data_IF_543565992113
#
_entry.id   IF_543565992113
#
_cell.length_a   1.000
_cell.length_b   1.000
_cell.length_c   1.000
_cell.angle_alpha   90.00
_cell.angle_beta   90.00
_cell.angle_gamma   90.00
#
_symmetry.space_group_name_H-M   'P 1'
#
loop_
_entity.id
_entity.type
_entity.pdbx_description
1 polymer ?
#
# COMPACT_ATOMS: atom_id res chain seq x y z
N UNK A 1 -1.23 27.94 21.93
CA UNK A 1 -1.33 26.52 21.05
C UNK A 1 -0.22 26.42 20.27
N UNK A 2 0.30 24.93 20.64
CA UNK A 2 1.98 24.47 20.01
C UNK A 2 2.00 24.14 18.56
N UNK A 3 2.53 25.05 17.60
CA UNK A 3 2.17 24.89 15.91
C UNK A 3 2.54 23.46 15.56
N UNK A 4 3.16 22.87 16.13
CA UNK A 4 3.47 21.65 15.91
C UNK A 4 2.13 20.60 16.30
N UNK A 5 1.94 20.84 17.47
CA UNK A 5 0.51 19.55 17.86
C UNK A 5 -0.63 20.29 16.83
N UNK A 6 -0.70 21.66 16.23
CA UNK A 6 -1.70 21.92 15.31
C UNK A 6 -1.07 21.39 14.00
N UNK A 7 -0.14 21.23 13.80
CA UNK A 7 0.37 20.59 12.40
C UNK A 7 -0.11 18.86 12.05
N UNK A 8 0.23 18.36 13.09
CA UNK A 8 -0.05 17.02 13.64
C UNK A 8 -1.50 16.71 13.51
N UNK A 9 -2.28 17.80 14.08
CA UNK A 9 -4.22 17.05 14.03
C UNK A 9 -4.58 17.33 12.54
N UNK A 10 -4.10 18.19 11.97
CA UNK A 10 -4.11 18.34 10.49
C UNK A 10 -3.80 17.49 9.49
N UNK A 11 -2.52 16.90 9.87
CA UNK A 11 -2.04 15.65 8.84
C UNK A 11 -2.58 14.20 8.95
N UNK A 12 -3.23 14.44 10.56
CA UNK A 12 -4.09 13.24 10.34
C UNK A 12 -5.99 13.25 10.23
N UNK A 13 -6.41 13.94 10.20
CA UNK A 13 -7.63 14.60 9.88
C UNK A 13 -8.06 15.28 8.94
N UNK A 14 -7.21 15.90 7.96
CA UNK A 14 -7.96 16.68 7.02
C UNK A 14 -7.36 15.60 5.58
N UNK A 15 -8.18 14.75 4.89
CA UNK A 15 -8.75 14.63 3.79
C UNK A 15 -8.24 13.01 4.11
N UNK A 16 -8.31 12.51 5.08
CA UNK A 16 -8.29 11.23 6.13
C UNK A 16 -9.83 10.81 6.50
N UNK A 17 -10.20 9.59 6.42
CA UNK A 17 -11.52 8.92 6.53
C UNK A 17 -10.99 8.28 8.12
N UNK A 18 -9.40 7.26 7.80
CA UNK A 18 -9.68 6.62 9.40
C UNK A 18 -8.24 6.88 9.52
N UNK A 19 -7.88 6.72 10.67
CA UNK A 19 -6.46 6.63 11.07
C UNK A 19 -6.35 5.35 12.31
N UNK A 20 -6.00 3.91 12.07
CA UNK A 20 -5.83 3.20 12.56
C UNK A 20 -4.77 3.16 13.85
N UNK A 21 -5.16 2.92 15.20
CA UNK A 21 -4.49 3.33 16.29
C UNK A 21 -3.91 4.87 16.19
N UNK A 22 -4.93 6.23 16.02
CA UNK A 22 -4.27 7.25 15.84
C UNK A 22 -3.86 7.86 16.90
N UNK A 23 -3.56 7.49 18.35
CA UNK A 23 -3.52 8.26 19.49
C UNK A 23 -1.72 7.83 19.94
N UNK A 24 -1.41 6.92 19.12
CA UNK A 24 0.16 6.51 19.37
C UNK A 24 0.85 6.69 18.25
N UNK A 25 0.38 7.01 17.02
CA UNK A 25 0.84 7.69 15.79
C UNK A 25 1.07 9.10 16.18
N UNK A 26 -0.08 9.47 16.90
CA UNK A 26 0.39 10.87 17.22
C UNK A 26 1.50 11.46 17.82
N UNK A 27 1.58 10.36 19.28
CA UNK A 27 2.51 10.24 20.21
C UNK A 27 3.71 10.23 19.49
N UNK A 28 4.27 9.27 18.40
CA UNK A 28 5.37 8.95 17.76
C UNK A 28 5.47 10.53 16.83
N UNK A 29 4.94 11.36 15.97
CA UNK A 29 5.04 12.72 15.54
C UNK A 29 5.30 13.53 16.46
N UNK A 30 4.36 13.76 17.52
CA UNK A 30 5.14 14.73 18.53
C UNK A 30 6.39 14.74 18.83
N UNK A 31 7.00 13.26 19.54
CA UNK A 31 8.11 12.81 19.79
C UNK A 31 9.24 13.14 18.57
N UNK A 32 9.24 13.54 17.62
CA UNK A 32 9.69 14.19 16.69
C UNK A 32 10.82 12.75 15.88
N UNK A 33 9.83 11.52 16.10
CA UNK A 33 10.18 10.37 15.14
C UNK A 33 10.20 10.78 13.70
N UNK A 34 11.15 9.79 13.18
CA UNK A 34 11.67 10.24 11.44
C UNK A 34 11.09 8.60 10.98
N UNK A 35 9.59 8.97 11.05
CA UNK A 35 8.71 7.42 10.33
C UNK A 35 8.68 6.83 9.31
N UNK A 36 8.61 5.39 8.40
CA UNK A 36 8.59 4.99 7.09
C UNK A 36 7.86 5.06 6.91
N UNK A 37 6.79 5.66 5.85
CA UNK A 37 5.51 6.12 5.47
C UNK A 37 5.46 5.29 4.05
N UNK A 38 4.50 3.85 4.01
CA UNK A 38 5.08 3.34 2.64
C UNK A 38 3.57 3.59 1.43
N UNK A 39 4.07 3.61 -0.04
CA UNK A 39 2.93 3.85 -0.47
C UNK A 39 2.95 2.91 -1.56
N UNK A 40 2.73 1.88 -2.11
CA UNK A 40 2.32 1.33 -3.22
C UNK A 40 1.77 1.49 -4.47
N UNK A 41 2.10 1.43 -5.53
CA UNK A 41 1.70 1.47 -6.75
C UNK A 41 1.55 0.17 -7.92
N UNK A 42 0.98 -0.42 -8.36
CA UNK A 42 0.96 -0.99 -9.68
C UNK A 42 1.33 -0.56 -10.78
N UNK A 43 2.35 -1.06 -11.49
CA UNK A 43 2.80 -0.42 -13.26
C UNK A 43 1.89 -0.90 -13.85
N UNK A 44 0.58 -1.11 -13.68
CA UNK A 44 -0.27 -1.82 -14.85
C UNK A 44 -0.50 -0.81 -16.07
N UNK A 45 -0.38 0.45 -15.58
CA UNK A 45 -0.94 1.69 -16.38
C UNK A 45 0.31 2.78 -15.74
N UNK A 46 0.62 3.09 -16.98
CA UNK A 46 1.70 4.41 -17.33
C UNK A 46 1.01 5.73 -16.20
N UNK A 47 0.17 6.04 -15.87
CA UNK A 47 -0.27 8.03 -15.76
C UNK A 47 -1.04 7.83 -14.64
N UNK A 48 -0.62 8.14 -13.93
CA UNK A 48 -1.23 8.87 -12.37
C UNK A 48 -2.38 9.72 -12.36
N UNK A 49 -3.67 9.10 -12.58
CA UNK A 49 -4.81 10.21 -12.63
C UNK A 49 -4.95 11.03 -11.26
N UNK A 50 -5.96 11.92 -11.61
CA UNK A 50 -6.27 12.87 -10.18
C UNK A 50 -6.86 12.17 -9.06
N UNK A 51 -7.81 11.04 -9.14
CA UNK A 51 -7.83 9.93 -7.48
C UNK A 51 -6.55 9.97 -6.87
N UNK A 52 -5.36 10.09 -7.39
CA UNK A 52 -3.58 9.79 -6.31
C UNK A 52 -3.53 10.98 -6.13
N UNK A 53 -3.93 12.34 -6.94
CA UNK A 53 -3.05 13.64 -6.24
C UNK A 53 -3.62 13.70 -4.67
N UNK A 54 -4.60 13.08 -3.70
CA UNK A 54 -5.01 13.67 -2.05
C UNK A 54 -3.99 12.15 -1.65
N UNK A 55 -3.73 11.35 -2.15
CA UNK A 55 -2.13 10.40 -0.98
C UNK A 55 -1.02 11.29 -1.32
N UNK A 56 -0.99 11.52 -2.67
CA UNK A 56 0.22 12.18 -2.95
C UNK A 56 0.59 13.81 -2.56
N UNK A 57 -0.19 14.26 -2.28
CA UNK A 57 -0.32 15.87 -1.41
C UNK A 57 -0.43 15.05 0.28
N UNK A 58 -0.85 13.97 0.71
CA UNK A 58 -0.61 13.86 1.86
C UNK A 58 1.01 12.81 2.23
N UNK A 59 1.35 12.28 1.62
CA UNK A 59 2.80 11.89 1.60
C UNK A 59 3.73 13.26 1.20
N UNK A 60 3.51 14.01 0.82
CA UNK A 60 4.24 15.35 1.03
C UNK A 60 3.82 15.83 2.07
N UNK A 61 3.16 15.94 3.23
CA UNK A 61 2.98 16.60 4.25
C UNK A 61 3.42 15.74 5.32
N UNK A 62 3.76 14.62 5.24
CA UNK A 62 4.84 13.87 5.85
C UNK A 62 6.04 14.05 5.60
N UNK A 63 6.39 14.27 4.36
CA UNK A 63 8.14 14.63 4.15
C UNK A 63 8.34 15.92 5.06
N UNK A 64 7.25 17.12 4.60
CA UNK A 64 7.56 18.47 5.17
C UNK A 64 7.50 18.17 6.66
N UNK A 65 7.37 17.00 7.33
CA UNK A 65 7.56 16.90 9.28
C UNK A 65 9.10 16.34 9.01
N UNK A 66 9.62 15.55 7.98
CA UNK A 66 10.90 15.01 8.91
C UNK A 66 10.69 13.53 8.44
N UNK A 67 9.42 12.63 7.58
CA UNK A 67 9.36 11.54 7.53
C UNK A 67 9.94 11.38 6.17
N UNK A 68 10.27 9.90 5.97
CA UNK A 68 10.83 9.60 5.17
C UNK A 68 9.47 8.79 3.99
N UNK A 69 9.50 8.74 2.60
CA UNK A 69 8.60 8.24 1.95
C UNK A 69 9.39 6.97 1.56
N UNK A 70 8.36 5.35 1.57
CA UNK A 70 8.88 4.46 0.42
C UNK A 70 8.16 4.06 -0.03
N UNK A 71 8.46 4.23 -1.59
CA UNK A 71 7.35 4.17 -2.37
C UNK A 71 7.94 2.68 -3.08
N UNK A 72 6.75 1.85 -3.01
CA UNK A 72 6.79 0.35 -3.42
C UNK A 72 6.65 0.18 -4.74
N UNK A 73 7.48 -0.36 -6.13
CA UNK A 73 7.15 -1.00 -7.16
C UNK A 73 6.37 -2.02 -7.28
N UNK A 74 5.38 -2.23 -7.63
CA UNK A 74 4.55 -3.74 -7.53
C UNK A 74 5.31 -4.27 -8.74
N UNK A 75 6.40 -4.59 -9.43
CA UNK A 75 6.87 -4.96 -10.88
C UNK A 75 6.57 -6.82 -10.18
N UNK A 76 6.53 -6.95 -9.40
CA UNK A 76 6.23 -8.85 -9.20
C UNK A 76 4.75 -9.04 -9.36
N UNK A 77 3.78 -8.11 -8.46
CA UNK A 77 2.58 -8.36 -8.70
C UNK A 77 1.90 -7.99 -9.68
N UNK A 78 2.40 -6.88 -10.57
CA UNK A 78 2.06 -6.48 -11.61
C UNK A 78 2.03 -7.79 -13.17
N UNK A 79 3.20 -9.00 -12.91
CA UNK A 79 3.44 -10.18 -13.41
C UNK A 79 2.00 -11.03 -13.60
N UNK A 80 1.65 -10.95 -12.46
CA UNK A 80 0.95 -11.65 -11.95
C UNK A 80 -0.54 -11.80 -11.95
N UNK A 81 -0.78 -9.75 -12.02
CA UNK A 81 -2.03 -9.36 -12.36
C UNK A 81 -3.07 -9.66 -10.95
N UNK A 82 -3.65 -8.31 -10.60
CA UNK A 82 -4.54 -8.14 -9.31
C UNK A 82 -5.91 -8.23 -9.87
N UNK A 83 -6.12 -9.31 -9.11
CA UNK A 83 -7.85 -9.87 -9.53
C UNK A 83 -8.80 -9.09 -8.50
N UNK A 84 -8.39 -8.61 -7.89
CA UNK A 84 -9.33 -8.05 -6.58
C UNK A 84 -10.13 -7.14 -7.77
N UNK A 85 -11.59 -7.31 -7.12
CA UNK A 85 -12.72 -7.17 -7.59
C UNK A 85 -12.95 -6.31 -9.21
N UNK A 86 -12.13 -7.26 -9.44
CA UNK A 86 -12.61 -7.70 -11.34
C UNK A 86 -13.17 -8.87 -11.87
N UNK A 87 -13.98 -8.88 -12.65
CA UNK A 87 -14.79 -10.27 -13.36
C UNK A 87 -13.75 -10.98 -14.41
N UNK A 88 -12.59 -10.10 -14.93
CA UNK A 88 -11.60 -11.09 -15.95
C UNK A 88 -10.63 -10.30 -14.82
N UNK A 89 -9.56 -11.41 -14.71
CA UNK A 89 -7.96 -11.06 -15.14
C UNK A 89 -7.48 -10.26 -15.72
N UNK A 90 -6.75 -9.38 -15.22
CA UNK A 90 -5.96 -8.47 -16.06
C UNK A 90 -4.66 -9.36 -17.31
N UNK A 91 -5.06 -8.64 -18.27
CA UNK A 91 -3.45 -9.61 -19.21
C UNK A 91 -2.15 -9.12 -18.88
N UNK A 92 -1.04 -10.17 -18.46
CA UNK A 92 -0.15 -9.87 -17.78
C UNK A 92 0.50 -9.07 -18.99
N UNK A 93 1.79 -8.28 -18.79
CA UNK A 93 2.74 -7.13 -18.88
C UNK A 93 3.75 -7.71 -18.73
N UNK A 94 4.49 -7.67 -19.81
CA UNK A 94 6.37 -8.17 -20.09
C UNK A 94 6.90 -6.89 -18.75
N UNK A 95 8.08 -7.33 -18.43
CA UNK A 95 8.76 -6.68 -17.67
C UNK A 95 9.23 -5.57 -17.92
N UNK A 96 9.76 -5.61 -19.25
CA UNK A 96 10.02 -4.64 -19.89
C UNK A 96 8.64 -3.38 -19.99
N UNK A 97 7.50 -3.57 -20.29
CA UNK A 97 6.71 -2.31 -20.46
C UNK A 97 6.13 -2.13 -18.63
N UNK A 98 6.40 -3.24 -17.41
CA UNK A 98 6.30 -2.64 -16.45
C UNK A 98 7.26 -1.62 -15.54
N UNK A 99 8.76 -2.13 -16.09
CA UNK A 99 9.77 -0.59 -16.25
C UNK A 99 9.39 0.74 -16.60
N UNK A 100 8.88 0.66 -17.89
CA UNK A 100 8.32 1.77 -18.97
C UNK A 100 7.46 2.54 -18.32
N UNK A 101 6.61 1.84 -17.17
CA UNK A 101 5.24 2.18 -16.66
C UNK A 101 6.11 2.92 -15.67
N UNK A 102 6.31 2.21 -14.65
CA UNK A 102 7.03 2.62 -13.46
C UNK A 102 8.07 3.56 -13.75
N UNK A 103 8.78 3.83 -14.59
CA UNK A 103 9.43 4.73 -14.82
C UNK A 103 8.20 6.47 -14.86
N UNK A 104 7.76 6.22 -15.89
CA UNK A 104 6.16 7.34 -16.27
C UNK A 104 5.43 7.68 -15.12
N UNK A 105 5.31 7.11 -14.39
CA UNK A 105 4.88 7.17 -13.48
C UNK A 105 5.73 7.51 -12.18
N UNK A 106 6.93 6.93 -11.86
CA UNK A 106 7.89 7.93 -11.25
C UNK A 106 7.96 9.18 -10.97
N UNK A 107 8.32 9.86 -13.22
CA UNK A 107 8.21 11.26 -13.31
C UNK A 107 7.00 12.14 -12.75
N UNK A 108 5.66 11.34 -13.06
CA UNK A 108 4.47 12.05 -12.61
C UNK A 108 4.58 12.02 -10.96
N UNK A 109 4.94 11.70 -9.89
CA UNK A 109 4.85 10.93 -8.52
C UNK A 109 5.76 12.02 -8.08
N UNK A 110 7.06 12.69 -8.70
CA UNK A 110 7.84 13.10 -7.97
C UNK A 110 8.00 14.57 -8.49
N UNK A 111 6.72 15.29 -9.35
CA UNK A 111 6.20 16.56 -9.36
C UNK A 111 5.44 16.97 -8.33
N UNK A 112 4.71 15.79 -7.22
CA UNK A 112 4.48 16.77 -5.99
C UNK A 112 4.99 15.87 -4.46
N UNK A 113 5.62 14.69 -4.80
CA UNK A 113 6.66 14.42 -3.69
C UNK A 113 8.23 14.54 -3.75
N UNK A 114 8.42 14.87 -2.49
CA UNK A 114 10.11 15.14 -2.95
C UNK A 114 10.92 13.67 -2.78
N UNK A 115 11.76 13.62 -4.39
CA UNK A 115 12.81 12.80 -4.42
C UNK A 115 13.88 12.35 -3.34
N UNK A 116 14.85 13.51 -2.87
CA UNK A 116 15.53 13.60 -1.96
C UNK A 116 14.89 12.85 -0.83
N UNK A 117 13.49 13.20 -0.10
CA UNK A 117 13.58 12.58 1.10
C UNK A 117 12.19 10.99 0.56
N UNK A 118 12.34 10.13 -0.54
CA UNK A 118 11.84 9.18 -1.15
C UNK A 118 12.71 8.04 -1.21
N UNK A 119 12.54 6.69 -0.27
CA UNK A 119 13.47 5.79 -0.97
C UNK A 119 12.28 4.74 -2.00
N UNK A 120 12.84 4.37 -3.22
CA UNK A 120 12.55 3.32 -4.23
C UNK A 120 12.79 1.96 -3.83
N UNK A 121 11.92 1.26 -3.80
CA UNK A 121 12.18 -0.01 -3.66
C UNK A 121 11.11 -1.08 -4.57
N UNK A 122 11.64 -2.27 -5.07
CA UNK A 122 10.96 -2.95 -6.07
C UNK A 122 10.76 -4.34 -5.34
N UNK A 123 9.40 -4.39 -5.62
CA UNK A 123 8.80 -5.93 -4.97
C UNK A 123 9.51 -7.59 -5.14
N UNK A 124 10.45 -7.42 -6.35
CA UNK A 124 11.43 -8.03 -6.94
C UNK A 124 12.46 -8.45 -6.28
N UNK A 125 12.90 -7.11 -5.36
CA UNK A 125 13.51 -6.98 -4.19
C UNK A 125 13.37 -8.19 -2.89
N UNK A 126 12.50 -8.51 -2.76
CA UNK A 126 12.38 -9.72 -1.66
C UNK A 126 11.30 -11.10 -2.43
N UNK A 127 10.44 -10.81 -3.29
CA UNK A 127 9.49 -11.98 -3.89
C UNK A 127 10.28 -12.57 -4.73
N UNK A 128 11.50 -12.13 -5.80
CA UNK A 128 12.29 -13.23 -6.51
C UNK A 128 13.09 -14.85 -5.86
N UNK A 129 13.09 -14.15 -4.60
CA UNK A 129 13.94 -15.22 -3.85
C UNK A 129 12.87 -16.28 -3.13
N UNK A 130 11.36 -14.97 -3.06
CA UNK A 130 10.39 -16.42 -2.23
C UNK A 130 10.54 -17.96 -2.66
N UNK A 131 9.99 -18.71 -1.92
CA UNK A 131 9.84 -19.91 -2.08
C UNK A 131 9.06 -20.36 -1.20
N UNK A 132 8.54 -22.07 -1.84
CA UNK A 132 6.77 -22.58 -1.57
C UNK A 132 7.05 -22.60 0.34
N UNK A 133 7.54 -22.69 0.54
CA UNK A 133 8.06 -22.79 2.30
C UNK A 133 7.72 -21.39 2.64
N UNK A 134 8.00 -20.49 2.42
CA UNK A 134 7.70 -19.03 2.73
C UNK A 134 6.47 -18.40 2.69
N UNK A 135 5.70 -18.97 1.25
CA UNK A 135 4.33 -18.43 0.78
C UNK A 135 3.52 -19.48 2.09
N UNK A 136 4.63 -20.86 2.65
CA UNK A 136 3.03 -21.37 3.32
C UNK A 136 3.27 -21.03 4.87
N UNK A 137 4.43 -20.43 5.32
CA UNK A 137 4.69 -19.71 6.61
C UNK A 137 4.08 -18.50 6.43
N UNK A 138 4.00 -18.01 5.63
CA UNK A 138 3.26 -16.60 5.64
C UNK A 138 1.68 -16.55 5.49
N UNK A 139 1.25 -17.60 4.54
CA UNK A 139 -0.21 -18.08 4.56
C UNK A 139 -0.98 -18.82 5.74
N UNK A 140 0.10 -19.21 6.34
CA UNK A 140 -0.42 -20.07 7.58
C UNK A 140 -0.77 -18.71 8.99
N UNK A 141 -0.46 -17.56 8.77
CA UNK A 141 -1.23 -16.34 9.83
C UNK A 141 -2.35 -16.08 9.47
N UNK A 142 -3.35 -16.70 8.75
CA UNK A 142 -3.93 -15.55 8.22
C UNK A 142 -5.41 -17.20 8.12
N UNK A 143 -6.45 -16.82 7.89
CA UNK A 143 -7.56 -17.94 8.06
C UNK A 143 -8.61 -17.32 6.84
N UNK A 144 -9.20 -18.31 6.11
CA UNK A 144 -10.30 -17.74 4.79
C UNK A 144 -11.41 -17.19 5.53
N UNK A 145 -11.44 -17.44 6.76
CA UNK A 145 -12.68 -16.89 7.69
C UNK A 145 -12.92 -15.45 7.60
N UNK A 146 -11.29 -15.05 8.20
CA UNK A 146 -11.28 -13.28 7.57
C UNK A 146 -11.12 -12.60 6.42
N UNK A 147 -10.79 -13.33 5.20
CA UNK A 147 -10.83 -13.72 3.95
C UNK A 147 -12.31 -12.59 3.38
N UNK A 148 -13.39 -13.90 4.23
CA UNK A 148 -15.07 -13.92 4.01
C UNK A 148 -15.47 -12.78 4.81
N UNK A 149 -14.61 -11.54 5.24
CA UNK A 149 -15.13 -11.06 6.12
C UNK A 149 -15.39 -9.42 6.19
N UNK A 150 -14.40 -9.86 4.40
CA UNK A 150 -14.85 -8.85 3.70
C UNK A 150 -15.64 -8.32 2.87
N UNK A 151 -16.50 -7.37 2.52
CA UNK A 151 -17.76 -7.43 1.74
C UNK A 151 -17.86 -8.07 0.69
N UNK A 152 -16.94 -7.60 -0.42
CA UNK A 152 -16.77 -8.14 -1.85
C UNK A 152 -16.59 -9.86 -1.98
N UNK A 153 -15.21 -10.33 -1.31
CA UNK A 153 -15.56 -11.28 -0.67
C UNK A 153 -16.36 -12.62 -0.09
N UNK A 154 -17.27 -11.80 0.65
CA UNK A 154 -18.54 -12.38 1.28
C UNK A 154 -19.57 -12.55 0.28
N UNK A 155 -20.04 -11.27 -0.43
CA UNK A 155 -21.19 -11.09 -1.47
C UNK A 155 -20.59 -12.03 -2.72
N UNK A 156 -19.35 -12.53 -3.23
CA UNK A 156 -18.93 -13.69 -4.13
C UNK A 156 -19.48 -14.75 -3.77
N UNK A 157 -19.46 -15.05 -2.61
CA UNK A 157 -18.98 -16.12 -1.87
C UNK A 157 -20.29 -16.91 -1.83
N UNK A 158 -21.59 -15.96 -1.31
CA UNK A 158 -22.63 -15.67 -1.18
C UNK A 158 -23.64 -16.17 -2.35
N UNK A 159 -23.20 -15.21 -3.60
CA UNK A 159 -23.48 -15.44 -4.89
C UNK A 159 -23.22 -16.56 -5.64
N UNK A 160 -22.30 -17.41 -4.94
CA UNK A 160 -21.49 -18.39 -5.39
C UNK A 160 -20.64 -18.28 -6.87
N UNK A 161 -20.26 -17.44 -6.80
CA UNK A 161 -19.54 -16.53 -7.90
C UNK A 161 -17.96 -17.36 -7.29
N UNK A 162 -16.82 -17.37 -8.59
CA UNK A 162 -15.39 -17.99 -8.23
C UNK A 162 -15.07 -17.10 -7.63
N UNK A 163 -13.97 -17.52 -6.36
CA UNK A 163 -13.16 -16.86 -6.20
C UNK A 163 -11.84 -17.78 -6.03
N UNK A 164 -10.78 -16.59 -6.75
CA UNK A 164 -9.73 -18.15 -7.00
C UNK A 164 -8.41 -17.68 -5.95
N UNK A 165 -7.27 -18.77 -5.32
CA UNK A 165 -6.60 -18.45 -4.75
C UNK A 165 -5.66 -17.05 -4.36
N UNK A 166 -5.12 -16.76 -5.69
CA UNK A 166 -4.55 -16.03 -6.04
C UNK A 166 -5.49 -14.55 -5.88
N UNK A 167 -6.14 -14.09 -5.90
CA UNK A 167 -7.03 -13.08 -4.98
C UNK A 167 -7.04 -13.04 -3.71
N UNK A 168 -6.89 -14.40 -2.74
CA UNK A 168 -6.90 -14.44 -1.12
C UNK A 168 -5.26 -14.22 -0.91
N UNK A 169 -4.39 -14.62 -1.98
CA UNK A 169 -2.80 -14.52 -1.85
C UNK A 169 -2.53 -12.61 -1.75
N UNK A 170 -2.66 -12.21 -2.56
CA UNK A 170 -2.54 -10.55 -2.93
C UNK A 170 -2.53 -9.57 -1.86
N UNK A 171 -3.59 -9.62 -0.65
CA UNK A 171 -3.84 -9.25 0.54
C UNK A 171 -2.73 -9.75 0.76
N UNK A 172 -1.98 -10.87 1.10
CA UNK A 172 -0.77 -11.05 1.89
C UNK A 172 0.31 -10.89 1.27
N UNK A 173 0.46 -10.63 -0.07
CA UNK A 173 1.99 -10.25 -0.46
C UNK A 173 1.95 -8.78 -0.14
N UNK A 174 0.87 -7.80 -0.64
CA UNK A 174 1.10 -6.69 -0.02
C UNK A 174 1.05 -6.38 1.09
N UNK A 175 0.81 -7.15 2.10
CA UNK A 175 1.10 -6.85 3.65
C UNK A 175 2.88 -7.26 4.16
N UNK A 176 3.19 -8.74 3.35
CA UNK A 176 4.33 -8.62 3.71
C UNK A 176 5.41 -7.56 3.02
N UNK A 177 5.09 -6.38 2.02
CA UNK A 177 5.76 -5.98 1.38
C UNK A 177 6.05 -4.53 2.93
N UNK A 178 5.09 -4.19 3.49
CA UNK A 178 5.21 -3.24 5.14
C UNK A 178 6.25 -4.59 6.02
N UNK A 179 6.44 -5.34 5.84
CA UNK A 179 7.27 -6.15 7.08
C UNK A 179 8.90 -6.15 6.14
N UNK A 180 8.84 -6.13 4.92
CA UNK A 180 9.91 -6.21 4.11
C UNK A 180 10.45 -4.88 4.22
N UNK A 181 10.09 -3.56 4.69
CA UNK A 181 10.61 -2.11 4.20
C UNK A 181 10.77 -1.63 5.70
N UNK A 182 9.79 -2.30 6.65
CA UNK A 182 10.32 -2.20 7.87
C UNK A 182 8.98 -0.82 8.31
N UNK A 183 7.82 -0.70 7.43
CA UNK A 183 7.35 0.87 6.95
C UNK A 183 6.12 0.38 9.03
N UNK A 184 6.38 2.16 9.29
CA UNK A 184 5.64 2.56 10.20
C UNK A 184 4.23 3.00 9.82
N UNK A 185 3.96 3.06 8.98
CA UNK A 185 2.18 3.98 8.14
C UNK A 185 2.35 3.51 6.67
N UNK A 186 1.07 3.16 6.82
CA UNK A 186 0.81 2.76 5.19
C UNK A 186 -0.36 3.48 4.51
N UNK A 187 -0.47 4.06 3.82
CA UNK A 187 -1.01 4.95 2.74
C UNK A 187 -2.10 4.45 1.95
N UNK A 188 -3.29 4.67 1.80
CA UNK A 188 -3.82 3.74 0.83
C UNK A 188 -5.55 4.66 0.67
N UNK A 189 -6.33 4.17 -0.36
CA UNK A 189 -7.56 4.32 -0.54
C UNK A 189 -8.52 3.71 0.35
N UNK A 190 -9.81 4.07 0.67
CA UNK A 190 -10.45 3.49 1.37
C UNK A 190 -10.84 2.04 0.84
N UNK A 191 -11.12 1.79 -0.62
CA UNK A 191 -10.60 0.29 -1.10
C UNK A 191 -9.83 -0.38 -0.68
N UNK A 192 -8.57 0.19 -0.16
CA UNK A 192 -7.54 -0.62 0.23
C UNK A 192 -7.52 -0.85 1.66
N UNK A 193 -8.85 -0.91 2.24
CA UNK A 193 -9.05 -0.81 4.06
C UNK A 193 -8.47 -2.45 4.66
N UNK A 194 -9.47 -3.26 3.86
CA UNK A 194 -8.65 -4.63 4.48
C UNK A 194 -6.97 -4.99 3.96
N UNK A 195 -6.75 -4.71 2.75
CA UNK A 195 -5.36 -5.04 2.51
C UNK A 195 -4.38 -4.16 3.12
N UNK A 196 -4.79 -3.16 4.09
CA UNK A 196 -4.08 -2.32 4.81
C UNK A 196 -4.26 -3.39 6.48
N UNK A 197 -5.47 -3.37 6.66
CA UNK A 197 -5.52 -4.39 7.92
C UNK A 197 -4.70 -5.92 7.94
N UNK A 198 -4.66 -6.58 7.16
CA UNK A 198 -3.96 -7.78 6.78
C UNK A 198 -2.46 -7.14 7.56
N UNK A 199 -1.64 -6.22 7.37
CA UNK A 199 -0.33 -5.95 7.52
C UNK A 199 0.06 -5.55 8.89
N UNK A 200 -1.26 -5.54 9.78
CA UNK A 200 -0.59 -5.10 11.40
C UNK A 200 0.19 -3.67 11.47
N UNK A 201 -0.20 -2.48 10.79
CA UNK A 201 1.22 -1.68 10.97
C UNK A 201 -0.30 -0.27 11.03
N UNK A 202 0.08 0.74 11.94
CA UNK A 202 -0.75 2.21 11.84
C UNK A 202 -0.94 2.68 10.16
N UNK A 203 -2.43 2.96 10.06
CA UNK A 203 -2.83 3.19 8.41
C UNK A 203 -3.81 4.47 8.78
N UNK A 204 -3.35 5.34 7.52
CA UNK A 204 -4.49 6.41 7.40
C UNK A 204 -4.66 5.77 5.93
N UNK A 205 -6.26 5.94 5.98
CA UNK A 205 -7.45 5.90 4.73
C UNK A 205 -8.04 6.95 4.50
#
# INVERSE_FOLDING_TARGET
MNTTGNICENLLTRSVVEVVIESELKQRIQNGESLRIKMGFDPSAPDIHLGHAVGLRKLREFQDLGHMVVLIVGDWTAQIGDPSGRSEIRPMISEEQVHENAKTYMDQFFKIVDKEKTEVRWQSEWFSDFRLKDIINLTSRFTVAQFLAREDFSNRFKSQLPISLTELLYPILQAYDSVAIQSDVELGGTDQKFNLLVGGIYKIC
#
